data_IF_087640411256
#
_entry.id   IF_087640411256
#
_cell.length_a   1.000
_cell.length_b   1.000
_cell.length_c   1.000
_cell.angle_alpha   90.00
_cell.angle_beta   90.00
_cell.angle_gamma   90.00
#
_symmetry.space_group_name_H-M   'P 1'
#
loop_
_entity.id
_entity.type
_entity.pdbx_description
1 polymer ?
#
# COMPACT_ATOMS: atom_id res chain seq x y z
N UNK A 1 17.20 -1.68 18.59
CA UNK A 1 17.18 -1.32 17.06
C UNK A 1 16.76 -2.71 16.20
N UNK A 2 16.90 -4.12 16.60
CA UNK A 2 16.94 -5.35 16.35
C UNK A 2 15.26 -5.64 16.74
N UNK A 3 14.83 -5.10 18.24
CA UNK A 3 13.83 -5.45 18.32
C UNK A 3 12.17 -4.88 18.02
N UNK A 4 12.56 -3.69 17.75
CA UNK A 4 11.36 -2.74 17.60
C UNK A 4 11.15 -3.46 15.82
N UNK A 5 12.19 -3.52 14.86
CA UNK A 5 11.99 -3.95 13.39
C UNK A 5 11.34 -5.10 13.61
N UNK A 6 11.67 -6.14 14.35
CA UNK A 6 10.98 -7.44 14.36
C UNK A 6 9.54 -7.40 14.60
N UNK A 7 9.02 -6.37 15.61
CA UNK A 7 7.99 -6.18 16.36
C UNK A 7 6.95 -5.69 15.23
N UNK A 8 7.84 -4.58 14.58
CA UNK A 8 6.92 -4.31 13.14
C UNK A 8 6.65 -5.09 12.31
N UNK A 9 7.68 -5.85 12.08
CA UNK A 9 7.78 -7.19 11.06
C UNK A 9 6.83 -8.36 11.59
N UNK A 10 6.65 -8.59 12.56
CA UNK A 10 5.83 -9.61 13.14
C UNK A 10 4.04 -8.89 13.06
N UNK A 11 4.04 -8.07 13.71
CA UNK A 11 2.79 -6.97 12.69
C UNK A 11 2.67 -6.79 11.05
N UNK A 12 3.17 -7.19 10.54
CA UNK A 12 3.34 -6.84 8.78
C UNK A 12 2.86 -8.19 8.23
N UNK A 13 2.87 -9.55 9.48
CA UNK A 13 2.75 -10.33 8.51
C UNK A 13 1.58 -10.60 8.35
N UNK A 14 1.68 -11.65 6.99
CA UNK A 14 0.23 -11.93 6.31
C UNK A 14 -0.82 -13.01 6.98
N UNK A 15 -0.76 -12.96 8.21
CA UNK A 15 -1.68 -13.19 9.46
C UNK A 15 -2.36 -14.76 9.09
N UNK A 16 -3.26 -15.09 9.18
CA UNK A 16 -4.31 -16.14 8.90
C UNK A 16 -3.86 -16.81 7.52
N UNK A 17 -3.33 -15.49 6.59
CA UNK A 17 -3.65 -16.06 5.06
C UNK A 17 -2.57 -17.46 4.96
N UNK A 18 -2.72 -18.42 4.93
CA UNK A 18 -2.05 -19.75 4.13
C UNK A 18 -1.50 -19.57 3.07
N UNK A 19 -0.67 -19.07 2.74
CA UNK A 19 -0.01 -18.81 1.74
C UNK A 19 0.77 -20.48 1.66
N UNK A 20 0.52 -21.20 -0.06
CA UNK A 20 0.96 -21.74 -0.35
C UNK A 20 2.02 -21.07 -1.25
N UNK A 21 3.55 -21.44 -1.37
CA UNK A 21 4.54 -20.60 -1.33
C UNK A 21 5.15 -19.92 -2.78
N UNK A 22 3.79 -19.91 -3.58
CA UNK A 22 3.65 -18.76 -4.43
C UNK A 22 3.17 -17.53 -4.61
N UNK A 23 3.36 -16.36 -4.59
CA UNK A 23 2.97 -15.09 -4.58
C UNK A 23 3.45 -14.69 -5.83
N UNK A 24 2.06 -14.57 -6.32
CA UNK A 24 2.21 -13.37 -7.95
C UNK A 24 1.85 -12.28 -7.83
N UNK A 25 3.05 -11.36 -7.61
CA UNK A 25 2.72 -9.44 -8.20
C UNK A 25 2.30 -9.53 -9.55
N UNK A 26 1.38 -8.94 -9.80
CA UNK A 26 0.62 -8.05 -10.84
C UNK A 26 2.37 -7.19 -11.13
N UNK A 27 2.36 -7.63 -12.47
CA UNK A 27 3.37 -6.06 -13.27
C UNK A 27 2.70 -4.92 -13.02
N UNK A 28 3.25 -3.43 -12.93
CA UNK A 28 3.09 -2.95 -13.77
C UNK A 28 1.94 -2.46 -14.74
N UNK A 29 0.85 -2.38 -15.13
CA UNK A 29 0.35 -2.05 -16.20
C UNK A 29 0.09 -0.52 -16.45
N UNK A 30 0.14 -0.53 -17.68
CA UNK A 30 -0.82 1.30 -17.99
C UNK A 30 -1.89 0.80 -17.51
N UNK A 31 -2.42 1.35 -16.59
CA UNK A 31 -3.66 1.61 -16.37
C UNK A 31 -4.42 2.09 -17.13
N UNK A 32 -4.89 1.59 -18.28
CA UNK A 32 -5.93 2.26 -19.50
C UNK A 32 -7.18 2.81 -18.75
N UNK A 33 -7.28 2.91 -18.06
CA UNK A 33 -8.81 3.66 -17.85
C UNK A 33 -9.86 4.42 -19.10
N UNK A 34 -10.21 3.42 -19.40
CA UNK A 34 -11.14 4.14 -20.65
C UNK A 34 -11.89 5.54 -20.45
N UNK A 35 -11.48 6.55 -21.02
CA UNK A 35 -11.86 7.84 -20.68
C UNK A 35 -11.79 7.91 -19.23
N UNK A 36 -11.28 8.23 -18.49
CA UNK A 36 -11.23 7.67 -17.26
C UNK A 36 -11.93 7.13 -16.42
N UNK A 37 -12.78 6.51 -16.23
CA UNK A 37 -13.25 5.58 -15.86
C UNK A 37 -13.72 4.53 -15.69
N UNK A 38 -12.89 3.48 -16.28
CA UNK A 38 -12.94 1.74 -15.75
C UNK A 38 -11.81 1.11 -16.74
N UNK A 39 -11.33 -0.39 -15.89
CA UNK A 39 -10.49 -0.68 -16.35
C UNK A 39 -10.84 -1.59 -17.46
N UNK A 40 -9.85 -1.63 -18.58
CA UNK A 40 -10.11 -2.50 -20.00
C UNK A 40 -10.43 -4.09 -19.48
N UNK A 41 -10.84 -4.78 -20.17
CA UNK A 41 -11.06 -6.15 -20.58
C UNK A 41 -10.25 -6.93 -20.73
N UNK A 42 -8.76 -5.97 -21.17
CA UNK A 42 -7.55 -7.12 -20.74
C UNK A 42 -6.90 -6.86 -19.50
N UNK A 43 -7.14 -5.87 -18.69
CA UNK A 43 -6.98 -6.08 -16.64
C UNK A 43 -7.62 -7.58 -16.71
N UNK A 44 -8.93 -7.46 -16.83
CA UNK A 44 -9.56 -8.19 -16.17
C UNK A 44 -8.98 -9.77 -16.50
N UNK A 45 -9.05 -10.07 -17.75
CA UNK A 45 -8.54 -11.88 -18.59
C UNK A 45 -7.06 -11.65 -18.12
N UNK A 46 -6.45 -10.94 -17.56
CA UNK A 46 -5.17 -11.06 -16.85
C UNK A 46 -5.09 -11.78 -15.49
N UNK A 47 -5.90 -10.89 -14.49
CA UNK A 47 -6.14 -11.43 -12.94
C UNK A 47 -6.87 -12.88 -13.14
N UNK A 48 -7.72 -13.20 -14.56
CA UNK A 48 -8.14 -14.06 -13.83
C UNK A 48 -7.46 -15.25 -14.74
N UNK A 49 -6.48 -15.20 -15.38
CA UNK A 49 -5.09 -15.98 -15.88
C UNK A 49 -4.28 -16.08 -14.67
N UNK A 50 -4.00 -14.93 -14.16
CA UNK A 50 -2.86 -15.08 -13.15
C UNK A 50 -3.50 -16.04 -11.96
N UNK A 51 -4.38 -16.02 -11.28
CA UNK A 51 -6.06 -16.69 -10.58
C UNK A 51 -5.78 -18.19 -11.32
N UNK A 52 -6.02 -18.61 -12.03
CA UNK A 52 -5.91 -19.65 -12.55
C UNK A 52 -4.46 -20.39 -12.36
N UNK A 53 -3.32 -19.89 -12.51
CA UNK A 53 -2.28 -20.37 -12.63
C UNK A 53 -1.30 -21.39 -11.48
N UNK A 54 -2.26 -21.17 -10.55
CA UNK A 54 -2.16 -22.52 -9.28
C UNK A 54 -1.07 -21.41 -8.19
N UNK A 55 -1.45 -19.70 -8.29
CA UNK A 55 -0.70 -19.30 -7.47
C UNK A 55 -1.48 -19.46 -5.93
N UNK A 56 -0.26 -18.92 -4.93
CA UNK A 56 -0.86 -18.81 -3.79
C UNK A 56 -1.33 -17.50 -3.05
N UNK A 57 -1.42 -16.69 -3.60
CA UNK A 57 -1.71 -14.85 -3.57
C UNK A 57 -1.55 -14.31 -4.75
N UNK A 58 -2.25 -13.16 -4.77
CA UNK A 58 -2.11 -12.28 -5.72
C UNK A 58 -1.68 -10.86 -5.16
N UNK A 59 -0.88 -10.15 -5.75
CA UNK A 59 -0.56 -8.80 -4.91
C UNK A 59 -0.86 -7.88 -6.05
N UNK A 60 -1.58 -7.12 -6.02
CA UNK A 60 -1.75 -6.13 -7.39
C UNK A 60 -1.14 -5.15 -7.48
N UNK A 61 -1.19 -4.30 -8.67
CA UNK A 61 -0.97 -3.03 -9.00
C UNK A 61 -0.44 -1.98 -8.18
N UNK A 62 0.62 -1.25 -7.77
CA UNK A 62 0.60 -0.13 -7.03
C UNK A 62 -0.78 0.60 -7.22
N UNK A 63 -1.79 1.16 -6.42
CA UNK A 63 -2.64 2.06 -6.40
C UNK A 63 -1.99 3.26 -5.47
N UNK A 64 -2.07 4.41 -6.20
CA UNK A 64 -1.89 5.49 -5.56
C UNK A 64 -3.16 6.07 -4.92
N UNK A 65 -3.04 6.69 -3.34
CA UNK A 65 -3.88 7.81 -3.48
C UNK A 65 -4.75 8.58 -4.04
N UNK A 66 -4.32 9.20 -4.45
CA UNK A 66 -4.48 10.09 -5.43
C UNK A 66 -3.87 10.47 -6.80
N UNK A 67 -4.23 11.07 -7.92
CA UNK A 67 -3.97 11.03 -8.91
C UNK A 67 -2.71 12.20 -9.27
N UNK A 68 -2.11 12.84 -7.96
CA UNK A 68 -1.46 14.34 -7.80
C UNK A 68 -0.25 13.59 -7.31
N UNK A 69 -0.45 12.43 -6.86
CA UNK A 69 0.66 11.42 -6.22
C UNK A 69 0.73 10.37 -7.38
N UNK A 70 0.69 10.27 -8.67
CA UNK A 70 1.08 9.51 -9.66
C UNK A 70 2.76 9.54 -9.66
N UNK A 71 3.26 8.22 -9.77
CA UNK A 71 4.83 8.51 -9.50
C UNK A 71 5.04 7.44 -10.76
N UNK A 72 3.85 6.68 -11.69
CA UNK A 72 4.09 6.50 -12.79
C UNK A 72 2.68 6.23 -13.33
N UNK A 73 3.07 6.78 -14.92
CA UNK A 73 1.98 6.40 -15.75
C UNK A 73 1.04 4.95 -15.46
N UNK A 74 1.75 3.94 -14.64
CA UNK A 74 1.21 2.73 -14.16
C UNK A 74 0.59 2.61 -13.36
N UNK A 75 0.72 3.43 -12.25
CA UNK A 75 -0.03 3.22 -10.75
C UNK A 75 -1.57 3.64 -10.91
N UNK A 76 -2.34 3.04 -10.22
CA UNK A 76 -3.74 3.10 -10.27
C UNK A 76 -4.51 3.92 -9.54
N UNK A 77 -5.04 5.30 -9.96
CA UNK A 77 -5.28 6.16 -8.76
C UNK A 77 -7.00 5.51 -8.14
N UNK A 78 -6.52 5.40 -7.07
CA UNK A 78 -8.01 4.80 -6.30
C UNK A 78 -9.17 5.78 -6.53
N UNK A 79 -9.11 7.15 -6.64
CA UNK A 79 -10.21 7.68 -6.68
C UNK A 79 -10.69 7.52 -7.79
N UNK A 80 -10.72 7.13 -9.02
CA UNK A 80 -11.23 7.09 -10.19
C UNK A 80 -12.51 6.26 -10.00
N UNK A 81 -13.61 7.13 -11.08
CA UNK A 81 -14.69 7.30 -10.83
C UNK A 81 -15.44 5.10 -10.33
N UNK A 82 -14.81 4.90 -11.58
CA UNK A 82 -15.13 3.17 -11.07
C UNK A 82 -14.11 2.06 -10.04
N UNK A 83 -13.52 2.53 -9.68
CA UNK A 83 -12.53 1.85 -8.61
C UNK A 83 -12.93 0.34 -7.79
N UNK A 84 -14.37 1.13 -7.63
CA UNK A 84 -15.19 0.01 -6.27
C UNK A 84 -15.56 -0.27 -7.36
N UNK A 85 -16.51 -0.83 -8.32
CA UNK A 85 -17.47 -1.56 -9.40
C UNK A 85 -16.09 -2.78 -9.77
N UNK A 86 -14.70 -1.73 -10.59
CA UNK A 86 -14.06 -2.87 -11.29
C UNK A 86 -13.26 -3.65 -10.44
N UNK A 87 -12.87 -3.47 -9.03
CA UNK A 87 -11.91 -4.01 -8.22
C UNK A 87 -12.86 -4.65 -7.26
N UNK A 88 -13.99 -4.55 -6.84
CA UNK A 88 -15.20 -5.85 -6.93
C UNK A 88 -15.29 -6.92 -7.55
N UNK A 89 -15.28 -6.36 -8.78
CA UNK A 89 -15.84 -7.32 -10.25
C UNK A 89 -14.34 -8.37 -9.87
N UNK A 90 -13.02 -7.85 -10.04
CA UNK A 90 -11.47 -8.44 -9.78
C UNK A 90 -11.53 -9.49 -8.65
N UNK A 91 -11.85 -8.92 -7.61
CA UNK A 91 -11.70 -9.65 -6.23
C UNK A 91 -12.45 -10.94 -6.18
N UNK A 92 -14.01 -10.55 -6.95
CA UNK A 92 -14.91 -11.66 -6.99
C UNK A 92 -14.75 -12.57 -8.00
N UNK A 93 -13.59 -11.99 -9.40
CA UNK A 93 -13.00 -13.15 -9.91
C UNK A 93 -12.19 -14.24 -9.68
N UNK A 94 -10.83 -13.27 -8.89
CA UNK A 94 -10.06 -14.19 -8.07
C UNK A 94 -10.52 -15.20 -7.18
N UNK A 95 -11.37 -14.84 -6.36
CA UNK A 95 -12.15 -15.44 -5.28
C UNK A 95 -12.44 -16.74 -5.59
N UNK A 96 -13.34 -16.53 -7.22
CA UNK A 96 -13.80 -18.05 -7.59
C UNK A 96 -12.77 -19.31 -7.90
N UNK A 97 -11.68 -18.56 -7.78
CA UNK A 97 -10.35 -19.62 -7.95
C UNK A 97 -9.71 -20.02 -6.28
N UNK A 98 -10.57 -19.70 -5.32
CA UNK A 98 -9.70 -19.79 -4.09
C UNK A 98 -8.28 -19.05 -3.95
N UNK A 99 -7.97 -17.86 -4.42
CA UNK A 99 -7.29 -17.15 -4.67
C UNK A 99 -7.19 -15.99 -3.42
N UNK A 100 -6.16 -15.70 -2.36
CA UNK A 100 -6.73 -14.25 -2.16
C UNK A 100 -5.85 -13.32 -2.70
N UNK A 101 -6.07 -12.35 -2.33
CA UNK A 101 -5.84 -10.88 -3.35
C UNK A 101 -5.67 -9.76 -2.89
N UNK A 102 -4.32 -9.32 -2.40
CA UNK A 102 -4.04 -7.99 -1.71
C UNK A 102 -3.99 -7.02 -2.45
N UNK A 103 -4.04 -5.69 -1.92
CA UNK A 103 -4.01 -4.45 -2.82
C UNK A 103 -2.78 -3.66 -2.53
N UNK A 104 -1.59 -3.40 -2.98
CA UNK A 104 -1.09 -3.02 -2.84
C UNK A 104 -0.83 -1.40 -3.22
N UNK A 105 -0.32 -0.37 -2.06
CA UNK A 105 -0.08 0.96 -1.54
C UNK A 105 1.02 1.56 -1.99
N UNK A 106 1.41 2.42 -2.34
CA UNK A 106 2.76 3.08 -2.60
C UNK A 106 1.96 4.42 -2.97
N UNK A 107 3.63 5.04 -2.24
CA UNK A 107 3.33 6.45 -2.80
C UNK A 107 4.32 7.19 -3.01
N UNK A 108 5.38 8.20 -3.90
CA UNK A 108 6.36 8.87 -3.67
C UNK A 108 6.67 9.73 -3.31
N UNK A 109 5.74 10.62 -3.02
CA UNK A 109 5.51 11.97 -2.44
C UNK A 109 4.34 12.26 -1.82
N UNK A 110 4.34 12.85 -0.79
CA UNK A 110 2.97 13.23 0.08
C UNK A 110 2.92 14.97 -0.57
N UNK A 111 1.28 15.13 -1.13
CA UNK A 111 0.82 16.59 -1.29
C UNK A 111 0.49 17.46 -0.81
N UNK A 112 0.25 18.24 0.06
CA UNK A 112 -0.31 18.70 0.74
C UNK A 112 -1.41 19.57 0.98
N UNK A 113 -2.25 19.30 -0.62
CA UNK A 113 -2.97 19.51 -1.21
C UNK A 113 -2.81 20.84 -1.86
N UNK A 114 -1.66 22.22 -1.79
CA UNK A 114 -0.96 22.85 -2.15
C UNK A 114 -0.23 22.89 -3.44
N UNK A 115 -0.91 21.71 -3.90
CA UNK A 115 0.72 20.86 -4.82
C UNK A 115 1.91 20.74 -4.87
N UNK A 116 2.15 20.80 -3.56
CA UNK A 116 3.71 21.38 -3.23
C UNK A 116 4.01 19.76 -2.55
N UNK A 117 5.08 19.32 -3.03
CA UNK A 117 5.69 18.23 -2.57
C UNK A 117 6.45 18.06 -1.54
N UNK A 118 5.89 17.69 -0.20
CA UNK A 118 6.53 18.02 1.72
C UNK A 118 7.34 16.62 1.37
N UNK A 119 8.45 16.74 1.89
CA UNK A 119 9.21 15.83 2.37
C UNK A 119 9.04 15.32 3.52
N UNK A 120 9.62 14.04 4.06
CA UNK A 120 9.77 13.95 5.85
C UNK A 120 9.80 14.88 7.07
N UNK A 121 10.85 16.05 6.41
CA UNK A 121 11.47 16.76 7.04
C UNK A 121 10.52 18.04 7.24
N UNK A 122 9.69 18.81 6.50
CA UNK A 122 8.95 19.46 5.86
C UNK A 122 7.44 19.13 6.49
N UNK A 123 7.03 18.03 6.37
CA UNK A 123 5.55 17.51 6.72
C UNK A 123 5.22 18.39 8.22
N UNK A 124 4.51 18.92 8.27
CA UNK A 124 3.48 19.17 9.63
C UNK A 124 2.95 18.13 10.57
N UNK A 125 2.78 17.94 11.47
CA UNK A 125 2.31 16.76 12.20
C UNK A 125 0.79 16.68 12.08
N UNK A 126 0.23 17.59 11.74
CA UNK A 126 -1.46 17.73 11.00
C UNK A 126 -1.41 17.32 9.70
N UNK A 127 0.16 17.52 8.63
CA UNK A 127 -0.02 16.71 7.70
C UNK A 127 0.16 15.13 7.61
N UNK A 128 0.91 14.86 8.59
CA UNK A 128 0.90 13.31 9.27
C UNK A 128 -0.34 13.08 9.42
N UNK A 129 -0.82 13.46 9.97
CA UNK A 129 -2.45 13.38 10.77
C UNK A 129 -3.17 12.79 9.36
N UNK A 130 -3.25 13.75 8.52
CA UNK A 130 -3.96 14.00 7.05
C UNK A 130 -3.27 12.67 6.01
N UNK A 131 -2.03 12.49 6.18
CA UNK A 131 -1.95 11.09 5.34
C UNK A 131 -1.93 9.58 6.09
N UNK A 132 -2.02 10.06 7.06
CA UNK A 132 -2.66 8.78 8.11
C UNK A 132 -3.99 8.43 7.65
N UNK A 133 -4.95 9.49 7.93
CA UNK A 133 -6.31 9.46 7.64
C UNK A 133 -6.80 8.86 5.90
N UNK A 134 -5.95 9.31 5.09
CA UNK A 134 -5.68 8.84 3.75
C UNK A 134 -5.27 7.16 3.11
N UNK A 135 -4.59 6.90 4.09
CA UNK A 135 -4.26 5.69 4.13
C UNK A 135 -5.19 4.66 4.76
N UNK A 136 -5.86 5.16 6.39
CA UNK A 136 -7.37 4.21 6.91
C UNK A 136 -8.06 4.52 5.64
N UNK A 137 -8.60 5.72 4.62
CA UNK A 137 -9.69 5.71 3.85
C UNK A 137 -9.08 4.64 2.90
N UNK A 138 -7.91 4.72 1.98
CA UNK A 138 -7.64 3.53 1.02
C UNK A 138 -7.70 2.11 1.38
N UNK A 139 -7.74 1.95 3.13
CA UNK A 139 -7.79 0.31 3.73
C UNK A 139 -9.18 0.40 3.74
N UNK A 140 -10.29 1.23 3.52
CA UNK A 140 -11.73 0.99 3.60
C UNK A 140 -11.87 0.62 2.31
N UNK A 141 -11.94 1.55 1.18
CA UNK A 141 -11.82 1.15 -0.06
C UNK A 141 -11.53 -0.26 -0.52
N UNK A 142 -10.00 -0.93 0.04
CA UNK A 142 -10.02 -1.56 -0.58
C UNK A 142 -10.76 -2.81 0.56
N UNK A 143 -11.07 -3.17 1.40
CA UNK A 143 -11.89 -3.61 2.55
C UNK A 143 -13.57 -4.08 1.70
N UNK A 144 -14.19 -2.60 1.30
CA UNK A 144 -15.54 -2.47 0.57
C UNK A 144 -14.81 -3.32 -0.90
N UNK A 145 -14.03 -3.42 -1.43
CA UNK A 145 -13.66 -3.89 -2.68
C UNK A 145 -13.50 -5.51 -2.98
N UNK A 146 -13.42 -6.00 -1.55
CA UNK A 146 -13.33 -7.08 -1.28
C UNK A 146 -12.02 -8.30 -1.25
N UNK A 147 -11.10 -6.92 -1.34
CA UNK A 147 -9.63 -7.44 -0.82
C UNK A 147 -9.84 -7.90 0.68
N UNK A 148 -8.61 -9.13 0.42
CA UNK A 148 -8.01 -10.31 1.36
C UNK A 148 -7.52 -9.25 2.70
N UNK A 149 -6.17 -7.96 1.97
CA UNK A 149 -5.51 -7.66 2.61
C UNK A 149 -4.84 -6.71 1.73
N UNK A 150 -4.06 -5.98 2.32
CA UNK A 150 -3.18 -4.78 2.03
C UNK A 150 -1.71 -4.91 2.28
N UNK A 151 -1.16 -4.24 0.88
CA UNK A 151 0.41 -4.12 1.00
C UNK A 151 0.87 -2.87 0.91
N UNK A 152 1.43 -2.40 2.07
CA UNK A 152 2.24 -1.07 2.27
C UNK A 152 3.67 -1.32 1.92
N UNK A 153 4.19 -0.54 0.74
CA UNK A 153 5.55 -0.73 -0.04
C UNK A 153 6.05 0.50 1.16
N UNK A 154 7.13 0.13 1.48
CA UNK A 154 7.72 1.00 2.16
C UNK A 154 9.16 1.00 1.69
N UNK A 155 9.57 0.68 0.65
CA UNK A 155 10.50 0.08 0.27
C UNK A 155 10.65 0.68 -0.74
N UNK A 156 12.54 0.86 -1.82
CA UNK A 156 12.63 1.53 -2.97
C UNK A 156 12.42 3.25 -2.93
N UNK A 157 12.95 3.54 -1.60
CA UNK A 157 12.73 4.98 -1.90
C UNK A 157 11.28 5.94 -1.71
N UNK A 158 10.08 5.03 -1.65
CA UNK A 158 8.58 5.45 -1.68
C UNK A 158 8.46 6.26 -0.38
N UNK A 159 7.86 7.47 -0.45
CA UNK A 159 7.52 8.16 0.53
C UNK A 159 7.89 7.52 2.22
N UNK A 160 7.42 6.40 2.69
CA UNK A 160 7.17 5.80 3.91
C UNK A 160 8.85 5.59 4.29
N UNK A 161 9.61 4.73 3.42
CA UNK A 161 10.82 4.79 3.47
C UNK A 161 11.69 5.47 3.89
N UNK A 162 11.45 6.95 3.37
CA UNK A 162 11.72 7.64 3.41
C UNK A 162 12.33 8.45 5.18
N UNK A 163 10.48 8.13 5.56
CA UNK A 163 10.41 8.93 6.52
C UNK A 163 11.76 7.68 7.91
N UNK A 164 11.28 6.32 7.79
CA UNK A 164 12.32 5.23 8.14
C UNK A 164 13.74 5.37 8.05
N UNK A 165 13.96 6.09 7.09
CA UNK A 165 15.78 6.30 6.69
C UNK A 165 16.30 7.63 7.73
N UNK A 166 17.24 7.65 8.21
CA UNK A 166 17.43 8.47 8.84
C UNK A 166 18.27 9.78 8.05
N UNK A 167 18.89 9.33 6.83
CA UNK A 167 19.20 10.66 5.74
C UNK A 167 18.12 11.50 5.56
N UNK A 168 17.09 11.12 5.31
CA UNK A 168 15.84 11.60 4.78
C UNK A 168 14.36 12.07 5.61
N UNK A 169 15.07 12.02 7.20
CA UNK A 169 14.25 12.04 8.25
C UNK A 169 15.18 12.36 9.49
N UNK A 170 15.37 13.34 9.59
CA UNK A 170 16.30 14.67 10.72
C UNK A 170 15.19 14.91 11.32
N UNK A 171 13.94 14.38 11.44
CA UNK A 171 13.09 15.33 12.34
C UNK A 171 13.24 14.87 13.75
N UNK A 172 13.18 15.58 15.13
CA UNK A 172 13.98 15.03 16.18
C UNK A 172 12.70 15.09 17.22
N UNK A 173 11.14 15.43 16.81
CA UNK A 173 10.28 15.22 17.38
C UNK A 173 9.51 13.75 17.55
N UNK A 174 8.24 13.37 17.93
CA UNK A 174 7.10 12.36 17.92
C UNK A 174 7.91 11.53 16.40
N UNK A 175 7.58 11.60 15.29
CA UNK A 175 8.25 10.91 14.00
C UNK A 175 9.53 10.72 13.72
N UNK A 176 10.51 11.54 14.30
CA UNK A 176 12.22 11.50 14.12
C UNK A 176 13.42 11.02 15.44
N UNK A 177 14.58 11.17 15.10
CA UNK A 177 15.04 11.01 16.15
C UNK A 177 15.40 9.67 16.61
N UNK A 178 15.03 8.61 16.66
CA UNK A 178 15.31 7.33 16.69
C UNK A 178 14.49 6.36 15.83
N UNK A 179 15.17 5.14 15.36
CA UNK A 179 14.28 4.12 14.72
C UNK A 179 12.83 3.64 15.32
N UNK A 180 12.60 4.28 16.55
CA UNK A 180 11.24 3.61 16.88
C UNK A 180 10.43 4.40 16.55
N UNK A 181 10.66 5.95 16.66
CA UNK A 181 10.12 7.50 16.06
C UNK A 181 9.95 7.77 14.26
N UNK A 182 11.15 7.18 13.96
CA UNK A 182 10.86 6.79 12.16
C UNK A 182 10.10 6.27 11.81
N UNK A 183 9.76 4.99 12.85
CA UNK A 183 8.65 4.41 11.66
C UNK A 183 7.35 4.07 12.49
N UNK A 184 7.38 5.07 13.48
CA UNK A 184 5.92 5.42 14.63
C UNK A 184 4.78 5.71 13.24
N UNK A 185 5.29 6.29 11.53
CA UNK A 185 4.11 7.00 11.03
C UNK A 185 3.01 5.55 10.26
N UNK A 186 4.47 4.52 10.28
CA UNK A 186 3.42 3.35 9.81
C UNK A 186 2.89 2.28 10.13
N UNK A 187 3.48 1.66 12.20
CA UNK A 187 3.21 1.56 12.62
C UNK A 187 1.66 1.53 13.52
N UNK A 188 1.69 3.18 13.42
CA UNK A 188 0.42 3.68 14.04
C UNK A 188 -0.73 2.90 13.02
N UNK A 189 -0.38 3.15 11.38
CA UNK A 189 -1.49 3.54 10.20
C UNK A 189 -1.42 1.73 10.23
N UNK A 190 -0.84 0.46 10.66
CA UNK A 190 -0.87 -0.37 10.82
C UNK A 190 -1.67 -1.29 12.40
N UNK A 191 -1.62 -0.79 13.40
CA UNK A 191 -2.51 -0.73 14.18
C UNK A 191 -3.92 -0.24 14.27
N UNK A 192 -4.05 0.84 13.68
CA UNK A 192 -5.28 1.50 13.36
C UNK A 192 -6.24 0.36 12.24
N UNK A 193 -5.38 -0.39 11.30
CA UNK A 193 -6.33 -0.51 9.84
C UNK A 193 -6.36 -2.26 10.76
N UNK A 194 -5.87 -2.73 11.32
CA UNK A 194 -5.68 -3.87 12.23
C UNK A 194 -6.98 -3.69 12.98
N UNK A 195 -6.95 -2.59 13.91
CA UNK A 195 -8.24 -2.41 14.69
C UNK A 195 -9.59 -2.09 14.51
N UNK A 196 -9.98 -2.03 12.69
CA UNK A 196 -11.06 -1.52 11.94
C UNK A 196 -11.42 -2.25 10.99
N UNK A 197 -10.21 -2.96 10.62
CA UNK A 197 -10.94 -3.79 9.35
C UNK A 197 -10.52 -4.98 9.06
N UNK A 198 -10.84 -6.16 8.87
CA UNK A 198 -10.80 -7.15 8.61
C UNK A 198 -9.77 -7.51 7.32
N UNK A 199 -8.62 -6.71 7.28
CA UNK A 199 -7.85 -6.61 6.29
C UNK A 199 -6.16 -7.66 6.86
N UNK A 200 -5.94 -8.37 5.67
CA UNK A 200 -4.56 -8.78 6.83
C UNK A 200 -3.22 -7.37 5.86
N UNK A 201 -2.48 -7.44 6.64
CA UNK A 201 -1.32 -6.71 6.38
C UNK A 201 -0.13 -7.01 5.85
N UNK A 202 0.25 -6.58 4.69
CA UNK A 202 1.94 -7.04 4.53
C UNK A 202 2.57 -5.72 4.30
N UNK A 203 3.60 -5.52 4.94
CA UNK A 203 5.02 -4.19 4.49
C UNK A 203 5.94 -4.69 3.38
N UNK A 204 6.04 -4.39 2.81
CA UNK A 204 7.76 -4.40 2.03
C UNK A 204 8.53 -3.48 2.71
N UNK A 205 9.68 -3.71 2.97
CA UNK A 205 10.32 -3.05 3.60
C UNK A 205 12.17 -3.27 2.86
N UNK A 206 12.46 -2.39 2.35
CA UNK A 206 14.60 -2.54 1.83
C UNK A 206 15.29 -2.97 3.45
N UNK A 207 15.55 -3.94 3.61
CA UNK A 207 16.61 -4.37 5.18
C UNK A 207 17.80 -3.00 5.03
N UNK A 208 18.17 -2.85 4.34
CA UNK A 208 19.51 -1.78 4.19
C UNK A 208 19.24 -0.38 5.18
N UNK A 209 17.93 -0.10 4.59
CA UNK A 209 17.33 1.77 5.04
C UNK A 209 16.59 1.32 6.91
N UNK A 210 16.89 0.11 6.96
CA UNK A 210 16.53 0.05 8.48
C UNK A 210 17.69 -0.25 9.74
N UNK A 211 18.92 -0.08 9.05
CA UNK A 211 19.93 -0.77 9.92
C UNK A 211 21.02 0.62 10.20
N UNK A 212 20.73 1.14 11.00
CA UNK A 212 21.45 2.18 11.52
C UNK A 212 21.18 2.83 12.83
#
# INVERSE_FOLDING_TARGET
GSVILKDIFDKCYLGDLKLNSHIIRTGTWETETEDGGFLTPEVFDRYEKIAKSGTGAIISEIFALDHRDRFYPYSTNMNYKGFFKDYKEITDLVHKYNVPILGQLAFFYYNDGLNQKVEPNDISLEGIRRLQAEVIMAAKKLSFAGFDGMQINMGNNFYLARFINPYFNQREESYGGNTEKRVRIGSENIKLIKDNFALNISCRVNPNDVRK
#
